data_IF_002760561856
#
_entry.id   IF_002760561856
#
_cell.length_a   1.000
_cell.length_b   1.000
_cell.length_c   1.000
_cell.angle_alpha   90.00
_cell.angle_beta   90.00
_cell.angle_gamma   90.00
#
_symmetry.space_group_name_H-M   'P 1'
#
loop_
_entity.id
_entity.type
_entity.pdbx_description
1 polymer ?
#
# COMPACT_ATOMS: atom_id res chain seq x y z
N UNK A 1 -33.26 12.68 -18.52
CA UNK A 1 -32.15 12.34 -17.98
C UNK A 1 -31.73 11.26 -16.51
N UNK A 2 -32.27 9.92 -16.41
CA UNK A 2 -31.37 9.80 -15.35
C UNK A 2 -30.37 9.42 -14.71
N UNK A 3 -29.83 10.36 -13.71
CA UNK A 3 -28.74 10.05 -13.02
C UNK A 3 -28.41 8.77 -12.29
N UNK A 4 -28.06 7.55 -12.91
CA UNK A 4 -27.85 6.43 -12.11
C UNK A 4 -26.85 7.11 -11.08
N UNK A 5 -27.54 6.42 -9.56
CA UNK A 5 -27.10 7.19 -8.53
C UNK A 5 -25.61 5.83 -8.63
N UNK A 6 -24.38 5.93 -8.42
CA UNK A 6 -23.46 4.85 -8.69
C UNK A 6 -22.89 4.59 -7.15
N UNK A 7 -23.35 5.41 -6.35
CA UNK A 7 -23.53 5.14 -4.85
C UNK A 7 -24.91 5.62 -4.35
N UNK A 8 -25.32 4.13 -3.69
CA UNK A 8 -26.83 4.23 -3.27
C UNK A 8 -26.78 5.19 -1.72
N UNK A 9 -27.86 5.55 -1.16
CA UNK A 9 -28.18 5.86 0.11
C UNK A 9 -27.89 5.53 1.02
N UNK A 10 -28.00 4.50 1.31
CA UNK A 10 -27.58 3.03 1.54
C UNK A 10 -25.91 3.05 1.94
N UNK A 11 -25.10 2.85 0.81
CA UNK A 11 -23.79 2.91 0.49
C UNK A 11 -23.69 4.03 1.91
N UNK A 12 -23.96 5.92 1.23
CA UNK A 12 -23.71 6.66 1.86
C UNK A 12 -23.85 6.50 3.70
N UNK A 13 -24.83 6.43 4.22
CA UNK A 13 -24.94 5.97 5.80
C UNK A 13 -24.23 4.76 6.11
N UNK A 14 -23.42 3.72 4.96
CA UNK A 14 -22.58 3.00 5.54
C UNK A 14 -20.78 3.48 5.74
N UNK A 15 -20.61 4.73 4.95
CA UNK A 15 -19.67 5.04 5.27
C UNK A 15 -19.57 6.06 5.94
N UNK A 16 -20.72 6.97 6.60
CA UNK A 16 -20.71 7.56 7.06
C UNK A 16 -21.17 7.06 8.39
N UNK A 17 -21.18 6.22 9.23
CA UNK A 17 -21.49 5.14 10.27
C UNK A 17 -20.02 5.31 10.71
N UNK A 18 -19.06 5.24 9.95
CA UNK A 18 -17.52 4.74 10.56
C UNK A 18 -16.95 6.49 11.00
N UNK A 19 -16.19 6.46 12.48
CA UNK A 19 -16.20 7.36 12.91
C UNK A 19 -14.83 8.20 12.47
N UNK A 20 -13.61 7.15 11.89
CA UNK A 20 -12.50 7.56 11.40
C UNK A 20 -12.68 7.71 10.27
N UNK A 21 -12.11 8.87 9.85
CA UNK A 21 -11.62 9.48 7.93
C UNK A 21 -10.94 8.11 7.43
N UNK A 22 -10.45 7.30 7.86
CA UNK A 22 -9.73 6.04 7.04
C UNK A 22 -10.51 5.21 7.10
N UNK A 23 -11.42 4.60 8.33
CA UNK A 23 -12.10 3.63 8.01
C UNK A 23 -13.90 3.74 6.80
N UNK A 24 -14.02 5.31 7.24
CA UNK A 24 -14.59 6.08 6.20
C UNK A 24 -14.31 5.98 4.31
N UNK A 25 -13.06 6.00 4.01
CA UNK A 25 -12.00 5.81 3.11
C UNK A 25 -12.14 4.63 2.96
N UNK A 26 -11.64 4.05 3.35
CA UNK A 26 -11.87 1.86 2.97
C UNK A 26 -13.23 1.76 2.94
N UNK A 27 -14.50 2.34 3.36
CA UNK A 27 -15.55 1.95 3.09
C UNK A 27 -16.31 2.16 1.98
N UNK A 28 -15.77 3.59 1.30
CA UNK A 28 -15.71 4.24 0.22
C UNK A 28 -15.42 3.30 -0.40
N UNK A 29 -13.73 3.20 -0.85
CA UNK A 29 -13.10 1.93 -1.47
C UNK A 29 -13.47 1.05 -1.87
N UNK A 30 -14.38 0.05 -1.01
CA UNK A 30 -14.85 -1.05 -0.84
C UNK A 30 -15.64 -1.09 -1.79
N UNK A 31 -16.89 -0.03 -2.11
CA UNK A 31 -17.78 0.12 -2.74
C UNK A 31 -17.51 0.50 -4.10
N UNK A 32 -16.60 0.98 -4.17
CA UNK A 32 -16.22 1.58 -5.32
C UNK A 32 -15.58 0.22 -6.39
N UNK A 33 -14.88 -0.68 -5.45
CA UNK A 33 -14.33 -1.93 -6.51
C UNK A 33 -15.41 -3.02 -6.49
N UNK A 34 -16.64 -3.07 -5.42
CA UNK A 34 -17.86 -3.85 -5.47
C UNK A 34 -18.71 -3.54 -7.07
N UNK A 35 -18.76 -2.72 -7.20
CA UNK A 35 -19.36 -1.81 -8.26
C UNK A 35 -19.05 -1.72 -9.11
N UNK A 36 -17.33 -1.35 -9.96
CA UNK A 36 -16.99 -2.07 -10.96
C UNK A 36 -16.91 -0.43 -11.65
N UNK A 37 -16.26 -0.65 -13.16
CA UNK A 37 -16.24 0.08 -14.20
C UNK A 37 -16.82 1.54 -14.14
N UNK A 38 -18.38 2.03 -13.77
CA UNK A 38 -18.85 2.75 -13.92
C UNK A 38 -18.82 3.40 -12.44
N UNK A 39 -18.94 2.79 -11.14
CA UNK A 39 -18.56 3.26 -10.22
C UNK A 39 -17.03 4.11 -9.79
N UNK A 40 -16.08 3.35 -10.63
CA UNK A 40 -14.72 3.31 -10.57
C UNK A 40 -14.35 5.25 -11.47
N UNK A 41 -15.46 5.10 -12.66
CA UNK A 41 -14.94 6.40 -13.53
C UNK A 41 -15.82 7.94 -12.61
N UNK A 42 -16.88 7.65 -12.04
CA UNK A 42 -17.53 8.45 -11.54
C UNK A 42 -16.73 9.48 -10.07
N UNK A 43 -16.17 7.73 -9.22
CA UNK A 43 -15.30 7.95 -7.99
C UNK A 43 -13.86 9.14 -8.44
N UNK A 44 -13.12 8.52 -9.81
CA UNK A 44 -12.16 9.72 -10.24
C UNK A 44 -12.32 10.71 -10.78
N UNK A 45 -13.68 10.97 -11.34
CA UNK A 45 -14.05 12.33 -11.72
C UNK A 45 -14.52 12.82 -10.51
N UNK A 46 -15.07 12.64 -9.09
CA UNK A 46 -15.22 13.15 -8.02
C UNK A 46 -13.63 13.55 -7.84
N UNK A 47 -12.73 12.51 -7.35
CA UNK A 47 -11.83 13.13 -7.37
C UNK A 47 -10.80 14.37 -7.89
N UNK A 48 -11.14 14.51 -9.13
CA UNK A 48 -10.99 15.56 -9.80
C UNK A 48 -11.39 16.57 -9.47
N UNK A 49 -12.77 16.69 -9.43
CA UNK A 49 -14.11 17.83 -9.49
C UNK A 49 -13.42 18.42 -7.49
N UNK A 50 -13.04 17.81 -6.59
CA UNK A 50 -12.67 17.91 -5.51
C UNK A 50 -11.16 18.65 -5.00
N UNK A 51 -10.59 18.71 -6.43
CA UNK A 51 -9.31 19.30 -5.82
C UNK A 51 -7.95 18.01 -6.03
N UNK A 52 -8.68 17.00 -6.01
CA UNK A 52 -7.63 15.56 -6.08
C UNK A 52 -7.37 15.35 -7.00
N UNK A 53 -6.74 15.94 -7.85
CA UNK A 53 -6.34 15.83 -9.35
C UNK A 53 -5.20 14.73 -10.07
N UNK A 54 -3.89 15.25 -8.71
CA UNK A 54 -2.96 14.08 -8.77
C UNK A 54 -3.02 12.54 -8.18
N UNK A 55 -4.34 12.41 -7.40
CA UNK A 55 -4.59 11.16 -7.25
C UNK A 55 -5.61 11.04 -8.76
N UNK A 56 -6.26 11.56 -8.91
CA UNK A 56 -7.62 10.95 -9.99
C UNK A 56 -6.70 10.88 -11.63
N UNK A 57 -5.05 11.65 -11.40
CA UNK A 57 -4.45 11.27 -12.59
C UNK A 57 -3.69 9.47 -12.66
N UNK A 58 -3.06 9.47 -11.72
CA UNK A 58 -2.64 8.31 -11.06
C UNK A 58 -3.53 7.27 -10.85
N UNK A 59 -4.52 7.41 -10.56
CA UNK A 59 -5.51 6.70 -10.98
C UNK A 59 -6.06 5.95 -12.41
N UNK A 60 -6.37 7.08 -13.00
CA UNK A 60 -6.59 6.97 -14.69
C UNK A 60 -5.32 6.56 -15.89
N UNK A 61 -4.14 6.79 -15.16
CA UNK A 61 -3.15 6.26 -15.38
C UNK A 61 -3.11 4.59 -15.33
N UNK A 62 -3.34 4.21 -14.20
CA UNK A 62 -3.52 2.52 -14.09
C UNK A 62 -4.53 2.00 -14.90
N UNK A 63 -5.48 2.47 -14.97
CA UNK A 63 -7.21 2.31 -16.03
C UNK A 63 -6.44 2.05 -17.63
N UNK A 64 -5.67 3.13 -17.37
CA UNK A 64 -5.36 3.25 -19.28
C UNK A 64 -4.07 2.21 -19.72
N UNK A 65 -3.24 1.69 -18.83
CA UNK A 65 -2.41 0.42 -19.13
C UNK A 65 -3.57 -0.87 -19.15
N UNK A 66 -5.09 -0.59 -18.87
CA UNK A 66 -5.83 -1.72 -19.28
C UNK A 66 -6.58 -1.53 -20.48
N UNK A 67 -6.43 -0.38 -21.16
CA UNK A 67 -7.42 0.27 -22.39
C UNK A 67 -5.99 -0.05 -23.37
N UNK A 68 -5.92 -0.87 -24.23
CA UNK A 68 -5.46 -1.50 -26.04
C UNK A 68 -4.93 -0.33 -26.78
N UNK A 69 -3.61 -0.19 -27.49
CA UNK A 69 -3.98 -0.20 -28.60
C UNK A 69 -3.24 -1.49 -29.53
N UNK A 70 -3.67 -2.00 -30.32
CA UNK A 70 -3.14 -2.84 -31.80
C UNK A 70 -2.16 -2.69 -32.37
N UNK A 71 -1.14 -2.77 -32.51
CA UNK A 71 -0.87 -4.78 -33.34
C UNK A 71 0.25 -5.48 -33.41
N UNK A 72 -0.02 -6.43 -32.78
CA UNK A 72 0.87 -7.85 -33.32
C UNK A 72 0.58 -9.01 -32.63
N UNK A 73 0.38 -10.22 -33.08
CA UNK A 73 0.00 -11.27 -32.39
C UNK A 73 1.64 -11.84 -32.49
N UNK A 74 1.94 -12.70 -31.30
CA UNK A 74 1.39 -13.91 -30.66
C UNK A 74 1.15 -14.02 -29.34
N UNK A 75 0.82 -14.53 -28.17
CA UNK A 75 0.67 -16.13 -28.38
C UNK A 75 -0.61 -16.45 -27.23
N UNK A 76 -1.51 -16.99 -27.56
CA UNK A 76 -2.79 -17.31 -26.85
C UNK A 76 -1.93 -18.78 -25.86
N UNK A 77 -1.59 -18.48 -24.60
CA UNK A 77 -1.23 -19.71 -23.43
C UNK A 77 -0.09 -18.68 -22.68
N UNK A 78 -0.96 -17.61 -21.86
CA UNK A 78 -0.08 -17.28 -20.75
C UNK A 78 -2.00 -16.34 -19.32
N UNK A 79 -1.96 -17.14 -18.54
CA UNK A 79 -3.12 -16.78 -17.73
C UNK A 79 -2.86 -15.52 -17.16
N UNK A 80 -4.04 -14.67 -16.33
CA UNK A 80 -3.61 -13.82 -15.39
C UNK A 80 -2.49 -13.03 -15.08
N UNK A 81 -2.30 -12.17 -15.41
CA UNK A 81 -1.04 -11.00 -15.01
C UNK A 81 -0.95 -11.28 -13.58
N UNK A 82 0.12 -12.44 -13.26
CA UNK A 82 0.26 -12.39 -11.79
C UNK A 82 0.85 -11.66 -11.01
N UNK A 83 0.61 -11.12 -10.12
CA UNK A 83 1.12 -10.13 -9.39
C UNK A 83 2.59 -9.91 -9.36
N UNK A 84 3.02 -9.41 -9.74
CA UNK A 84 4.27 -8.81 -10.02
C UNK A 84 4.91 -8.15 -8.77
N UNK A 85 5.48 -8.45 -8.24
CA UNK A 85 5.80 -8.25 -6.38
C UNK A 85 7.30 -7.07 -7.20
N UNK A 86 6.67 -5.84 -6.92
CA UNK A 86 7.57 -4.42 -7.17
C UNK A 86 8.89 -4.49 -6.72
N UNK A 87 9.74 -4.47 -7.83
CA UNK A 87 11.26 -4.69 -8.08
C UNK A 87 12.05 -4.25 -6.60
N UNK A 88 11.62 -2.56 -6.31
CA UNK A 88 11.89 -2.39 -4.95
C UNK A 88 11.25 -2.53 -3.88
N UNK A 89 10.06 -3.74 -3.55
CA UNK A 89 10.15 -4.22 -2.26
C UNK A 89 11.11 -5.49 -2.13
N UNK A 90 11.47 -6.29 -3.29
CA UNK A 90 12.76 -6.91 -3.33
C UNK A 90 13.72 -6.80 -2.79
N UNK A 91 14.36 -5.40 -3.61
CA UNK A 91 15.75 -4.98 -2.80
C UNK A 91 15.87 -4.13 -1.50
N UNK A 92 14.66 -3.88 -0.92
CA UNK A 92 14.02 -3.80 0.29
C UNK A 92 14.52 -5.00 1.22
N UNK A 93 13.72 -5.86 1.37
CA UNK A 93 13.77 -7.17 1.85
C UNK A 93 14.78 -7.63 1.43
N UNK A 94 16.04 -8.19 0.28
CA UNK A 94 17.17 -8.97 0.29
C UNK A 94 17.92 -8.12 1.67
N UNK A 95 17.91 -6.71 1.61
CA UNK A 95 19.03 -5.82 2.65
C UNK A 95 18.33 -5.25 3.85
N UNK A 96 17.15 -5.64 4.48
CA UNK A 96 16.88 -5.60 5.49
C UNK A 96 17.61 -5.80 6.35
N UNK A 97 18.38 -6.32 6.68
CA UNK A 97 19.36 -7.05 7.92
C UNK A 97 20.56 -5.81 7.85
N UNK A 98 21.09 -5.54 6.90
CA UNK A 98 21.87 -4.57 6.80
C UNK A 98 21.54 -2.86 6.83
N UNK A 99 20.16 -2.57 6.62
CA UNK A 99 19.51 -1.74 6.89
C UNK A 99 19.33 -1.49 8.33
N UNK A 100 18.86 -2.67 9.16
CA UNK A 100 18.65 -2.49 10.43
C UNK A 100 19.59 -2.06 11.15
N UNK A 101 20.80 -2.60 10.77
CA UNK A 101 21.75 -2.49 11.62
C UNK A 101 22.52 -1.52 11.45
N UNK A 102 22.64 -0.88 10.11
CA UNK A 102 23.87 0.34 10.14
C UNK A 102 23.56 1.58 10.21
N UNK A 103 21.70 0.89 9.65
CA UNK A 103 21.38 3.33 9.07
C UNK A 103 20.80 3.27 10.63
N UNK A 104 21.20 5.14 11.01
CA UNK A 104 20.95 6.00 11.86
C UNK A 104 18.95 6.64 11.29
N UNK A 105 18.51 6.87 11.96
CA UNK A 105 17.04 6.85 11.62
C UNK A 105 16.56 8.45 11.47
N UNK A 106 17.22 9.02 12.55
CA UNK A 106 16.78 10.48 12.59
C UNK A 106 16.70 11.03 11.21
N UNK A 107 17.69 11.66 10.68
CA UNK A 107 18.28 12.45 9.54
C UNK A 107 17.66 11.59 8.28
N UNK A 108 16.94 10.13 8.33
CA UNK A 108 16.71 9.75 7.43
C UNK A 108 14.85 10.34 7.69
N UNK A 109 14.61 9.99 8.69
CA UNK A 109 12.68 10.13 8.88
C UNK A 109 12.44 11.65 8.82
N UNK A 110 13.04 12.76 9.26
CA UNK A 110 13.27 13.95 9.10
C UNK A 110 13.06 14.03 7.74
N UNK A 111 13.86 13.49 6.73
CA UNK A 111 14.06 13.98 5.13
C UNK A 111 12.81 13.28 4.32
N UNK A 112 12.54 12.14 4.62
CA UNK A 112 10.92 10.99 4.61
C UNK A 112 9.85 11.90 4.93
N UNK A 113 9.92 12.78 6.01
CA UNK A 113 8.81 13.62 6.42
C UNK A 113 8.67 14.62 5.35
N UNK A 114 9.83 15.24 5.19
CA UNK A 114 9.98 16.19 4.35
C UNK A 114 9.49 16.23 3.13
N UNK A 115 10.00 15.27 2.59
CA UNK A 115 9.27 14.46 0.97
C UNK A 115 8.00 13.97 0.89
N UNK A 116 7.12 13.82 2.39
CA UNK A 116 5.64 13.37 2.41
C UNK A 116 5.69 11.90 2.16
N UNK A 117 6.47 11.16 2.61
CA UNK A 117 7.21 9.56 2.52
C UNK A 117 6.45 9.09 3.70
N UNK A 118 6.58 9.90 4.71
CA UNK A 118 6.22 9.24 6.05
C UNK A 118 5.21 10.15 6.81
N UNK A 119 4.05 9.93 7.08
CA UNK A 119 3.21 10.73 8.00
C UNK A 119 3.68 11.18 9.59
N UNK A 120 2.98 12.43 9.90
CA UNK A 120 3.71 12.58 11.24
C UNK A 120 3.36 11.42 12.36
N UNK A 121 1.84 10.84 12.36
CA UNK A 121 1.85 9.47 12.24
C UNK A 121 2.76 8.27 12.62
N UNK A 122 3.34 8.11 11.48
CA UNK A 122 4.63 7.19 11.33
C UNK A 122 5.75 7.30 12.20
N UNK A 123 5.99 9.04 11.64
CA UNK A 123 7.26 9.13 12.68
C UNK A 123 7.20 9.02 14.15
N UNK A 124 5.63 9.28 15.13
CA UNK A 124 5.40 9.28 16.18
C UNK A 124 5.62 7.39 16.66
N UNK A 125 5.23 6.40 15.63
CA UNK A 125 5.15 4.69 15.55
C UNK A 125 7.04 4.20 15.60
N UNK A 126 7.50 5.25 14.90
CA UNK A 126 8.81 4.55 14.79
C UNK A 126 9.76 5.52 15.80
N UNK A 127 9.49 6.58 16.29
CA UNK A 127 9.95 7.18 17.66
C UNK A 127 9.68 6.61 18.55
N UNK A 128 8.60 5.91 18.85
CA UNK A 128 7.90 5.34 20.21
C UNK A 128 8.78 3.98 20.42
N UNK A 129 9.29 3.56 19.22
CA UNK A 129 10.10 1.81 19.35
C UNK A 129 11.38 2.40 20.21
N UNK A 130 11.89 1.51 21.88
CA UNK A 130 13.07 2.19 22.23
C UNK A 130 14.44 1.40 21.87
N UNK A 131 14.47 0.56 20.51
CA UNK A 131 16.13 0.43 20.22
C UNK A 131 15.93 0.86 18.84
N UNK A 132 17.42 1.35 18.51
CA UNK A 132 17.77 1.66 17.22
C UNK A 132 17.08 0.84 16.02
N UNK A 133 17.45 -0.56 15.94
CA UNK A 133 17.11 -1.97 15.11
C UNK A 133 15.44 -1.54 14.96
N UNK A 134 14.72 -1.46 16.27
CA UNK A 134 13.01 -1.26 16.38
C UNK A 134 12.51 -0.20 15.62
N UNK A 135 13.64 0.85 15.63
CA UNK A 135 13.02 1.95 14.83
C UNK A 135 13.05 1.68 13.22
N UNK A 136 14.49 1.11 12.75
CA UNK A 136 14.80 0.48 11.48
C UNK A 136 13.99 -0.42 10.90
N UNK A 137 13.42 -1.57 11.68
CA UNK A 137 12.71 -2.29 11.60
C UNK A 137 10.97 -1.54 10.57
N UNK A 138 10.47 -0.83 12.24
CA UNK A 138 8.98 0.12 11.87
C UNK A 138 9.26 0.66 10.59
N UNK A 139 10.35 1.58 10.34
CA UNK A 139 10.80 2.02 9.38
C UNK A 139 10.59 1.45 7.59
N UNK A 140 10.94 0.10 7.99
CA UNK A 140 11.01 -0.50 6.60
C UNK A 140 10.12 -1.07 6.38
N UNK A 141 9.22 -1.33 7.35
CA UNK A 141 8.15 -2.23 7.50
C UNK A 141 7.09 -0.94 6.92
N UNK A 142 7.19 0.13 6.85
CA UNK A 142 6.15 1.29 6.00
C UNK A 142 6.48 1.77 4.95
N UNK A 143 7.85 1.55 4.78
CA UNK A 143 8.58 1.64 3.05
C UNK A 143 8.39 0.24 2.31
N UNK A 144 8.50 -0.62 3.02
CA UNK A 144 7.57 -2.34 2.32
C UNK A 144 6.06 -2.03 1.80
N UNK A 145 5.48 -1.76 2.45
CA UNK A 145 3.99 -0.77 2.26
C UNK A 145 3.83 0.43 1.64
N UNK A 146 4.98 0.73 1.20
CA UNK A 146 4.59 2.02 0.58
C UNK A 146 4.40 1.52 -0.81
N UNK A 147 5.17 3.23 -2.04
CA UNK A 147 5.44 3.05 -3.28
C UNK A 147 7.01 3.07 -3.60
N UNK A 148 7.22 2.84 -4.89
CA UNK A 148 8.54 3.23 -5.28
C UNK A 148 9.13 4.63 -5.25
N UNK A 149 7.73 5.52 -5.16
CA UNK A 149 8.69 7.23 -5.16
C UNK A 149 8.89 6.87 -3.65
N UNK A 150 8.94 6.47 -2.60
CA UNK A 150 9.33 6.10 -1.19
C UNK A 150 10.55 5.97 -0.74
N UNK A 151 10.55 4.34 -1.63
CA UNK A 151 11.67 3.96 -1.81
C UNK A 151 12.90 5.05 -2.28
N UNK A 152 12.89 5.80 -3.51
CA UNK A 152 13.74 6.12 -4.05
C UNK A 152 14.10 7.90 -3.19
N UNK A 153 13.25 8.11 -2.46
CA UNK A 153 13.64 9.15 -1.62
C UNK A 153 14.11 8.43 -0.19
N UNK A 154 13.94 7.38 0.22
CA UNK A 154 14.78 6.80 1.27
C UNK A 154 16.12 6.46 0.77
N UNK A 155 16.49 5.64 -0.86
CA UNK A 155 17.76 6.48 -1.61
C UNK A 155 18.44 7.18 -1.34
N UNK A 156 18.07 8.13 -1.39
CA UNK A 156 18.07 9.73 -1.56
C UNK A 156 18.64 10.15 -0.76
N UNK A 157 17.90 9.90 0.54
CA UNK A 157 17.99 9.86 2.37
C UNK A 157 19.34 9.29 2.24
N UNK A 158 19.52 8.46 1.83
CA UNK A 158 20.81 7.72 2.15
C UNK A 158 22.04 8.64 2.03
N UNK A 159 21.50 8.84 0.24
CA UNK A 159 22.83 9.50 -0.43
C UNK A 159 23.12 10.60 0.22
N UNK A 160 22.35 11.34 1.17
CA UNK A 160 22.74 12.78 1.46
C UNK A 160 23.72 12.69 2.45
N UNK A 161 23.95 11.25 2.99
CA UNK A 161 24.90 11.22 4.20
C UNK A 161 25.63 10.47 3.65
N UNK A 162 27.25 11.01 3.63
CA UNK A 162 28.10 10.17 3.24
C UNK A 162 28.69 8.95 3.51
N UNK A 163 27.97 8.82 5.28
CA UNK A 163 28.47 7.00 5.73
C UNK A 163 27.38 6.40 5.03
N UNK A 164 26.47 6.68 4.40
CA UNK A 164 25.50 5.61 3.49
C UNK A 164 25.35 5.40 2.14
N UNK A 165 26.22 6.31 1.65
CA UNK A 165 26.33 6.47 -0.18
C UNK A 165 26.75 4.64 -0.67
N UNK A 166 27.58 4.56 0.19
CA UNK A 166 27.50 2.77 -0.30
C UNK A 166 26.46 1.74 -0.24
N UNK A 167 25.49 2.05 0.99
CA UNK A 167 24.76 1.32 1.36
C UNK A 167 23.83 1.22 0.43
N UNK A 168 23.40 2.76 0.29
CA UNK A 168 22.32 3.33 -0.74
C UNK A 168 22.76 2.51 -2.33
N UNK A 169 23.68 2.68 -3.03
CA UNK A 169 24.37 2.32 -4.51
C UNK A 169 24.19 0.77 -4.00
N UNK A 170 24.58 0.15 -2.64
CA UNK A 170 24.34 -1.17 -3.07
C UNK A 170 22.84 -1.64 -3.11
N UNK A 171 22.28 -1.05 -2.28
CA UNK A 171 20.84 -1.10 -2.34
C UNK A 171 19.85 -1.01 -3.43
N UNK A 172 20.54 -0.15 -4.63
CA UNK A 172 19.84 0.05 -5.68
C UNK A 172 20.01 -0.44 -6.44
N UNK A 173 21.53 -1.19 -6.67
CA UNK A 173 21.92 -1.97 -7.84
C UNK A 173 22.21 -3.82 -7.06
N UNK A 174 21.30 -3.84 -6.07
CA UNK A 174 20.93 -5.38 -5.78
C UNK A 174 20.09 -5.89 -6.77
N UNK A 175 20.71 -6.97 -7.48
CA UNK A 175 20.13 -8.22 -7.97
C UNK A 175 18.96 -8.60 -7.79
N UNK A 176 18.10 -8.68 -8.82
CA UNK A 176 16.27 -9.61 -8.40
C UNK A 176 16.49 -10.51 -9.57
N UNK A 177 16.67 -11.53 -8.94
CA UNK A 177 16.50 -13.08 -9.77
C UNK A 177 14.94 -13.28 -9.53
N UNK A 178 14.96 -14.50 -10.35
CA UNK A 178 13.00 -15.00 -10.21
C UNK A 178 13.16 -15.80 -9.15
N UNK A 179 13.95 -16.68 -8.32
CA UNK A 179 13.65 -17.01 -7.08
C UNK A 179 13.32 -16.12 -6.40
N UNK A 180 13.95 -14.66 -5.76
CA UNK A 180 13.59 -13.55 -5.05
C UNK A 180 12.06 -13.33 -5.26
N UNK A 181 11.75 -13.53 -6.28
CA UNK A 181 10.16 -12.88 -7.02
C UNK A 181 9.38 -14.11 -6.36
N UNK A 182 9.70 -15.41 -6.91
CA UNK A 182 8.78 -16.05 -6.19
C UNK A 182 9.33 -16.35 -4.63
N UNK A 183 9.81 -16.30 -3.72
CA UNK A 183 10.39 -16.35 -2.36
C UNK A 183 9.25 -14.89 -1.65
N UNK A 184 9.25 -13.71 -2.16
CA UNK A 184 8.36 -12.93 -1.32
C UNK A 184 6.79 -13.14 -2.14
N UNK A 185 6.43 -13.77 -3.00
CA UNK A 185 5.18 -14.03 -3.43
C UNK A 185 4.45 -14.86 -2.38
N UNK A 186 5.51 -15.36 -1.97
CA UNK A 186 4.76 -16.68 -0.97
C UNK A 186 4.67 -16.29 0.49
N UNK A 187 5.67 -14.90 0.94
CA UNK A 187 5.02 -14.31 1.71
C UNK A 187 4.03 -13.43 2.01
N UNK A 188 3.64 -12.80 0.72
CA UNK A 188 3.01 -11.76 0.53
C UNK A 188 1.51 -12.40 0.80
N UNK A 189 1.50 -13.83 -0.04
CA UNK A 189 0.32 -14.44 0.19
C UNK A 189 -0.34 -15.27 1.63
N UNK A 190 0.62 -15.18 2.45
CA UNK A 190 0.39 -15.69 3.89
C UNK A 190 -0.16 -14.73 4.71
N UNK A 191 -0.04 -13.25 4.55
CA UNK A 191 -0.41 -12.26 5.40
C UNK A 191 -2.17 -12.25 5.07
N UNK A 192 -2.35 -12.35 3.55
CA UNK A 192 -3.86 -12.66 2.85
C UNK A 192 -4.70 -14.01 4.03
N UNK A 193 -3.79 -14.81 4.66
CA UNK A 193 -4.54 -15.73 5.30
C UNK A 193 -5.24 -15.68 6.50
N UNK A 194 -4.14 -14.85 7.46
CA UNK A 194 -4.39 -14.18 8.70
C UNK A 194 -5.62 -13.44 9.02
N UNK A 195 -5.87 -12.90 8.00
CA UNK A 195 -7.53 -11.98 7.74
C UNK A 195 -8.62 -12.14 7.63
N UNK A 196 -8.31 -13.85 6.70
CA UNK A 196 -9.47 -14.20 6.62
C UNK A 196 -10.09 -15.47 7.74
N UNK A 197 -8.98 -15.61 8.17
CA UNK A 197 -9.79 -16.21 9.75
C UNK A 197 -9.78 -15.69 11.10
N UNK A 198 -10.07 -14.85 10.94
CA UNK A 198 -10.56 -13.67 12.32
C UNK A 198 -11.88 -13.26 12.17
N UNK A 199 -12.63 -13.73 11.21
CA UNK A 199 -13.67 -13.18 10.90
C UNK A 199 -15.38 -14.42 10.97
N UNK A 200 -14.43 -15.74 11.31
CA UNK A 200 -15.39 -16.95 11.58
C UNK A 200 -15.76 -17.30 13.35
N UNK A 201 -15.26 -15.87 14.50
CA UNK A 201 -15.21 -16.96 15.76
C UNK A 201 -15.74 -15.83 16.37
N UNK A 202 -16.95 -14.85 16.59
CA UNK A 202 -17.48 -14.25 17.11
C UNK A 202 -18.88 -13.86 17.00
N UNK A 203 -19.96 -15.16 16.95
CA UNK A 203 -21.13 -14.80 17.05
C UNK A 203 -22.01 -16.08 17.61
N UNK A 204 -21.93 -15.73 18.68
CA UNK A 204 -22.88 -16.75 19.96
C UNK A 204 -22.92 -15.99 21.24
N UNK A 205 -23.80 -15.14 21.33
CA UNK A 205 -24.25 -14.59 22.65
C UNK A 205 -25.33 -15.59 22.76
N UNK A 206 -25.44 -15.87 24.55
CA UNK A 206 -26.24 -16.84 25.65
C UNK A 206 -27.75 -16.03 25.73
N UNK A 207 -28.70 -16.14 25.15
CA UNK A 207 -29.95 -15.71 25.66
C UNK A 207 -30.07 -15.98 26.81
N UNK A 208 -30.15 -14.84 27.44
CA UNK A 208 -30.94 -14.76 29.57
C UNK A 208 -32.14 -15.83 29.21
N UNK A 209 -32.20 -16.92 29.43
CA UNK A 209 -33.71 -17.00 30.08
C UNK A 209 -34.08 -16.69 31.78
N UNK A 210 -35.21 -15.79 31.85
CA UNK A 210 -35.76 -15.56 32.75
C UNK A 210 -36.62 -17.00 33.33
N UNK A 211 -36.68 -17.16 34.65
CA UNK A 211 -37.37 -17.97 35.32
C UNK A 211 -37.72 -17.76 36.25
N UNK A 212 -39.16 -17.32 36.74
CA UNK A 212 -40.06 -17.06 38.06
C UNK A 212 -39.79 -17.46 39.32
#
# INVERSE_FOLDING_TARGET
>A
MMTHLVISADDRRHIEHYPRQDDQNKALLDIVIKRREPAYSVFVDGLRNYGYADIANDLKCASEKMGLSTTSVPDENKGLPDRTVPLFKIRLQKNYSNIITSVKHDTIVDHLISCAVLTIGDCQKINACPSQEQKNRQLMDTLLHGNENGFNEFLNALRNDSAYTDLANRIASTEVTSTDRSNIQSCYNIDKRKYEHVHETTTLLPKKTKEN
#
